data_IF_560261545970
#
_entry.id   IF_560261545970
#
_cell.length_a   1.000
_cell.length_b   1.000
_cell.length_c   1.000
_cell.angle_alpha   90.00
_cell.angle_beta   90.00
_cell.angle_gamma   90.00
#
_symmetry.space_group_name_H-M   'P 1'
#
loop_
_entity.id
_entity.type
_entity.pdbx_description
1 polymer ?
#
# COMPACT_ATOMS: atom_id res chain seq x y z
N UNK A 1 -3.43 10.10 20.38
CA UNK A 1 -4.38 10.07 19.17
C UNK A 1 -3.61 10.89 17.87
N UNK A 2 -3.40 9.98 16.83
CA UNK A 2 -3.45 11.01 15.78
C UNK A 2 -3.81 12.02 15.43
N UNK A 3 -3.43 13.15 14.53
CA UNK A 3 -4.74 14.07 14.51
C UNK A 3 -5.26 13.58 13.39
N UNK A 4 -6.74 14.04 13.29
CA UNK A 4 -7.59 13.67 12.48
C UNK A 4 -7.28 13.81 10.86
N UNK A 5 -6.92 15.05 10.66
CA UNK A 5 -5.90 15.58 9.43
C UNK A 5 -5.17 14.56 8.58
N UNK A 6 -4.34 13.86 10.12
CA UNK A 6 -3.59 12.52 9.36
C UNK A 6 -3.68 11.23 8.80
N UNK A 7 -5.05 11.02 9.34
CA UNK A 7 -5.95 9.99 9.28
C UNK A 7 -6.41 10.07 7.78
N UNK A 8 -7.14 11.47 7.41
CA UNK A 8 -7.55 11.62 6.58
C UNK A 8 -6.37 11.73 5.13
N UNK A 9 -5.54 12.48 5.47
CA UNK A 9 -3.80 12.33 4.28
C UNK A 9 -3.69 10.57 3.85
N UNK A 10 -3.69 9.76 5.25
CA UNK A 10 -3.70 8.36 4.74
C UNK A 10 -4.65 7.64 3.77
N UNK A 11 -5.81 7.60 4.22
CA UNK A 11 -7.30 7.69 3.39
C UNK A 11 -7.01 8.19 1.95
N UNK A 12 -6.57 9.07 1.70
CA UNK A 12 -6.25 9.92 0.68
C UNK A 12 -5.14 9.31 -0.85
N UNK A 13 -4.04 8.69 0.42
CA UNK A 13 -3.23 8.16 -0.45
C UNK A 13 -2.10 8.79 -0.40
N UNK A 14 -1.99 9.80 0.22
CA UNK A 14 -1.03 11.22 0.56
C UNK A 14 -0.03 11.39 1.45
N UNK A 15 -0.30 10.25 2.13
CA UNK A 15 1.10 10.29 3.51
C UNK A 15 1.15 8.48 3.80
N UNK A 16 2.28 8.12 3.41
CA UNK A 16 2.83 6.71 4.34
C UNK A 16 2.88 6.54 5.77
N UNK A 17 1.45 5.70 6.44
CA UNK A 17 1.36 5.19 7.48
C UNK A 17 2.43 4.62 7.77
N UNK A 18 3.01 4.70 9.19
CA UNK A 18 4.11 4.31 10.21
C UNK A 18 3.33 3.05 10.68
N UNK A 19 4.49 1.95 10.22
CA UNK A 19 3.83 0.25 11.13
C UNK A 19 3.25 0.38 12.49
N UNK A 20 3.60 1.06 13.43
CA UNK A 20 2.55 0.85 14.74
C UNK A 20 0.93 1.48 14.60
N UNK A 21 1.23 2.45 13.44
CA UNK A 21 -0.18 3.07 13.07
C UNK A 21 -0.81 1.87 12.85
N UNK A 22 -0.74 1.31 11.33
CA UNK A 22 -1.10 -0.15 10.97
C UNK A 22 -1.56 -0.92 12.07
N UNK A 23 -1.06 -1.25 12.81
CA UNK A 23 -1.05 -1.96 13.80
C UNK A 23 -2.33 -1.78 14.71
N UNK A 24 -2.33 -0.63 15.09
CA UNK A 24 -3.24 0.13 15.69
C UNK A 24 -4.59 0.37 14.94
N UNK A 25 -4.47 0.47 13.46
CA UNK A 25 -6.07 0.66 12.68
C UNK A 25 -6.20 -1.00 12.98
N UNK A 26 -5.39 -2.00 12.71
CA UNK A 26 -6.16 -3.57 12.68
C UNK A 26 -7.21 -3.55 13.82
N UNK A 27 -6.14 -3.92 14.62
CA UNK A 27 -6.96 -3.48 16.70
C UNK A 27 -8.12 -2.87 16.75
N UNK A 28 -8.05 -1.79 16.41
CA UNK A 28 -9.22 -0.94 16.59
C UNK A 28 -10.42 -1.40 15.24
N UNK A 29 -9.86 -1.33 14.30
CA UNK A 29 -10.89 -2.23 13.17
C UNK A 29 -11.22 -3.36 12.99
N UNK A 30 -10.87 -4.55 14.07
CA UNK A 30 -10.96 -5.68 14.58
C UNK A 30 -11.15 -6.62 13.07
N UNK A 31 -10.05 -6.23 12.35
CA UNK A 31 -9.34 -6.86 11.20
C UNK A 31 -8.02 -7.31 11.01
N UNK A 32 -7.95 -8.59 10.40
CA UNK A 32 -6.33 -8.97 10.22
C UNK A 32 -5.91 -7.92 9.34
N UNK A 33 -4.42 -7.76 9.77
CA UNK A 33 -3.30 -6.75 9.04
C UNK A 33 -3.31 -7.21 8.03
N UNK A 34 -3.37 -8.11 7.43
CA UNK A 34 -3.54 -8.53 5.50
C UNK A 34 -4.99 -7.89 4.64
N UNK A 35 -5.97 -7.70 5.56
CA UNK A 35 -7.15 -7.24 4.81
C UNK A 35 -6.97 -6.02 4.83
N UNK A 36 -6.69 -5.28 5.45
CA UNK A 36 -6.28 -3.87 5.67
C UNK A 36 -5.39 -3.77 4.25
N UNK A 37 -4.73 -3.99 3.49
CA UNK A 37 -4.67 -4.60 2.14
C UNK A 37 -4.70 -5.57 1.44
N UNK A 38 -5.85 -5.82 1.34
CA UNK A 38 -7.10 -6.58 0.39
C UNK A 38 -7.48 -5.70 -0.49
N UNK A 39 -6.86 -5.63 -1.43
CA UNK A 39 -7.13 -5.09 -2.70
C UNK A 39 -8.26 -6.13 -3.88
N UNK A 40 -8.58 -6.93 -3.42
CA UNK A 40 -9.33 -8.44 -3.79
C UNK A 40 -10.35 -7.67 -4.88
N UNK A 41 -10.96 -6.61 -4.36
CA UNK A 41 -12.27 -5.55 -5.05
C UNK A 41 -11.16 -4.46 -6.27
N UNK A 42 -10.09 -4.24 -6.31
CA UNK A 42 -9.57 -3.44 -7.36
C UNK A 42 -9.06 -4.35 -8.29
N UNK A 43 -9.96 -3.92 -9.66
CA UNK A 43 -9.47 -3.85 -10.64
C UNK A 43 -9.39 -5.12 -11.22
N UNK A 44 -9.72 -5.09 -12.87
CA UNK A 44 -9.58 -6.13 -13.42
C UNK A 44 -7.61 -6.71 -13.64
N UNK A 45 -7.40 -7.90 -14.39
CA UNK A 45 -5.93 -7.83 -14.39
C UNK A 45 -5.26 -7.21 -15.23
N UNK A 46 -6.13 -6.33 -16.14
CA UNK A 46 -5.64 -5.19 -17.18
C UNK A 46 -5.35 -4.06 -16.23
N UNK A 47 -6.27 -3.40 -15.45
CA UNK A 47 -6.06 -2.43 -14.59
C UNK A 47 -4.92 -2.31 -13.85
N UNK A 48 -5.32 -3.81 -12.87
CA UNK A 48 -3.90 -3.85 -11.96
C UNK A 48 -2.08 -3.76 -12.71
N UNK A 49 -2.06 -4.19 -14.27
CA UNK A 49 -0.79 -3.80 -15.22
C UNK A 49 -0.56 -2.89 -15.16
N UNK A 50 -1.92 -1.75 -15.67
CA UNK A 50 -1.26 -0.51 -16.13
C UNK A 50 -1.29 0.26 -14.58
N UNK A 51 -1.55 0.07 -13.06
CA UNK A 51 -1.59 0.63 -12.27
C UNK A 51 -0.21 0.24 -11.63
N UNK A 52 0.52 -1.23 -11.59
CA UNK A 52 1.93 -1.05 -11.86
C UNK A 52 2.95 -0.37 -12.88
N UNK A 53 2.57 0.01 -14.05
CA UNK A 53 3.18 0.53 -15.01
C UNK A 53 2.99 1.99 -14.49
N UNK A 54 2.02 2.63 -13.80
CA UNK A 54 1.94 4.10 -13.89
C UNK A 54 3.24 4.52 -12.12
N UNK A 55 2.70 3.13 -11.22
CA UNK A 55 3.73 3.49 -9.95
C UNK A 55 5.31 3.16 -10.79
N UNK A 56 5.74 2.31 -11.85
CA UNK A 56 6.71 2.33 -12.08
C UNK A 56 7.17 3.48 -12.81
N UNK A 57 6.35 4.59 -13.08
CA UNK A 57 6.95 6.24 -13.92
C UNK A 57 7.31 7.11 -12.58
N UNK A 58 6.44 7.22 -11.56
CA UNK A 58 6.85 7.70 -10.23
C UNK A 58 8.13 7.34 -9.34
N UNK A 59 8.28 6.40 -9.31
CA UNK A 59 9.38 5.52 -8.78
C UNK A 59 11.05 6.14 -9.28
N UNK A 60 11.51 6.53 -8.71
CA UNK A 60 13.15 6.64 -8.31
C UNK A 60 14.11 5.28 -8.71
N UNK A 61 15.04 5.39 -9.28
CA UNK A 61 15.81 4.34 -9.57
C UNK A 61 16.04 3.60 -8.52
N UNK A 62 16.47 3.74 -7.42
CA UNK A 62 16.54 2.86 -6.42
C UNK A 62 15.04 2.47 -5.96
N UNK A 63 14.50 3.39 -5.70
CA UNK A 63 13.21 2.65 -5.32
C UNK A 63 12.88 1.11 -6.21
N UNK A 64 12.33 1.62 -7.81
CA UNK A 64 12.36 0.69 -8.93
C UNK A 64 13.16 -0.45 -8.41
N UNK A 65 14.42 -0.90 -8.19
CA UNK A 65 15.35 -1.81 -7.97
C UNK A 65 14.56 -2.75 -6.74
N UNK A 66 14.10 -1.74 -5.80
CA UNK A 66 13.62 -2.48 -4.21
C UNK A 66 12.32 -2.95 -4.48
N UNK A 67 11.50 -2.12 -5.42
CA UNK A 67 10.32 -3.03 -5.76
C UNK A 67 10.09 -4.17 -6.47
N UNK A 68 11.34 -3.93 -7.30
CA UNK A 68 11.68 -5.68 -8.51
C UNK A 68 11.65 -6.53 -7.61
N UNK A 69 13.25 -6.29 -6.47
CA UNK A 69 13.29 -7.10 -5.64
C UNK A 69 12.19 -7.82 -4.67
N UNK A 70 11.36 -7.53 -3.91
CA UNK A 70 9.91 -7.88 -3.48
C UNK A 70 9.26 -8.27 -4.12
N UNK A 71 8.67 -7.99 -5.44
CA UNK A 71 7.84 -8.62 -6.42
C UNK A 71 8.29 -9.76 -6.68
N UNK A 72 9.69 -9.72 -6.87
CA UNK A 72 10.81 -11.20 -7.62
C UNK A 72 10.58 -12.02 -5.76
N UNK A 73 10.40 -11.91 -4.94
CA UNK A 73 10.41 -13.03 -3.90
C UNK A 73 9.64 -12.81 -3.55
N UNK A 74 8.20 -12.83 -4.36
CA UNK A 74 6.87 -12.86 -4.01
C UNK A 74 6.45 -13.90 -5.18
N UNK A 75 6.69 -13.88 -6.67
CA UNK A 75 6.48 -14.74 -7.29
C UNK A 75 7.33 -15.75 -7.60
N UNK A 76 8.70 -16.32 -6.98
CA UNK A 76 9.47 -17.55 -6.85
C UNK A 76 9.69 -18.02 -5.06
#
# INVERSE_FOLDING_TARGET
MKSTNYLSSIERGKENPTFELLVKLSNDLKVEMWELFDFGHEAGPGELKELLKNFGSELSPEKLKLAVKVIRSMAR
#
